data_IF_692786885057
#
_entry.id   IF_692786885057
#
_cell.length_a   1.000
_cell.length_b   1.000
_cell.length_c   1.000
_cell.angle_alpha   90.00
_cell.angle_beta   90.00
_cell.angle_gamma   90.00
#
_symmetry.space_group_name_H-M   'P 1'
#
loop_
_entity.id
_entity.type
_entity.pdbx_description
1 polymer ?
#
# COMPACT_ATOMS: atom_id res chain seq x y z
N UNK A 1 -12.24 6.89 6.03
CA UNK A 1 -11.95 7.30 7.60
C UNK A 1 -10.55 8.18 7.66
N UNK A 2 -10.89 9.23 7.96
CA UNK A 2 -9.63 10.70 7.55
C UNK A 2 -8.84 10.38 9.07
N UNK A 3 -7.46 9.68 8.65
CA UNK A 3 -6.29 9.71 9.21
C UNK A 3 -5.61 11.02 8.00
N UNK A 4 -4.93 11.80 8.97
CA UNK A 4 -4.36 12.86 8.15
C UNK A 4 -2.93 12.58 7.57
N UNK A 5 -3.05 13.37 6.71
CA UNK A 5 -1.77 13.16 5.43
C UNK A 5 -0.26 12.20 6.08
N UNK A 6 0.30 13.19 6.81
CA UNK A 6 1.34 13.01 7.93
C UNK A 6 1.02 12.06 8.07
N UNK A 7 0.64 11.68 9.23
CA UNK A 7 0.21 10.20 10.28
C UNK A 7 0.08 8.86 8.61
N UNK A 8 -1.01 8.52 8.23
CA UNK A 8 -0.40 8.06 7.29
C UNK A 8 0.65 8.10 6.61
N UNK A 9 1.40 8.99 6.11
CA UNK A 9 2.85 8.50 5.53
C UNK A 9 3.59 7.56 6.55
N UNK A 10 3.54 8.50 7.90
CA UNK A 10 4.37 7.37 8.81
C UNK A 10 3.99 6.24 9.39
N UNK A 11 2.63 5.80 8.96
CA UNK A 11 1.82 4.39 9.76
C UNK A 11 2.28 3.73 8.53
N UNK A 12 2.45 4.31 7.10
CA UNK A 12 2.68 3.51 5.75
C UNK A 12 4.62 2.86 6.02
N UNK A 13 5.08 3.75 6.28
CA UNK A 13 6.03 3.30 6.11
C UNK A 13 6.45 2.22 7.34
N UNK A 14 6.16 2.48 8.42
CA UNK A 14 6.16 1.50 9.76
C UNK A 14 5.55 0.44 9.53
N UNK A 15 4.28 -0.14 8.71
CA UNK A 15 3.77 -0.92 8.27
C UNK A 15 4.64 -1.90 7.13
N UNK A 16 5.29 -1.02 6.46
CA UNK A 16 6.38 -1.55 5.42
C UNK A 16 7.71 -1.74 6.10
N UNK A 17 8.07 -1.56 7.05
CA UNK A 17 9.52 -1.59 7.64
C UNK A 17 8.92 -3.19 8.48
N UNK A 18 7.85 -3.01 8.90
CA UNK A 18 7.65 -4.04 9.95
C UNK A 18 7.17 -5.49 9.49
N UNK A 19 6.78 -5.17 8.18
CA UNK A 19 6.37 -6.23 7.05
C UNK A 19 7.35 -7.50 6.56
N UNK A 20 8.38 -6.34 6.22
CA UNK A 20 9.63 -6.54 5.88
C UNK A 20 10.37 -7.70 6.52
N UNK A 21 10.58 -6.78 7.76
CA UNK A 21 11.57 -7.27 9.10
C UNK A 21 10.93 -8.67 9.97
N UNK A 22 9.81 -8.95 9.92
CA UNK A 22 8.92 -10.03 10.24
C UNK A 22 8.77 -10.94 9.81
N UNK A 23 8.44 -10.30 8.22
CA UNK A 23 8.49 -11.55 7.06
C UNK A 23 6.78 -12.04 7.32
N UNK A 24 5.97 -11.50 7.60
CA UNK A 24 4.61 -11.45 7.44
C UNK A 24 3.88 -11.03 6.31
N UNK A 25 2.60 -11.01 6.26
CA UNK A 25 2.07 -10.39 4.98
C UNK A 25 1.00 -9.59 5.40
N UNK A 26 0.99 -8.06 4.91
CA UNK A 26 -0.23 -7.74 5.51
C UNK A 26 -0.86 -7.52 3.92
N UNK A 27 -2.38 -7.18 4.00
CA UNK A 27 -3.20 -6.55 3.20
C UNK A 27 -3.88 -5.00 3.52
N UNK A 28 -3.66 -4.16 2.94
CA UNK A 28 -4.53 -3.13 3.20
C UNK A 28 -5.47 -2.20 2.17
N UNK A 29 -6.69 -2.14 2.61
CA UNK A 29 -8.22 -1.45 1.81
C UNK A 29 -8.01 0.03 1.96
N UNK A 30 -7.94 0.68 0.83
CA UNK A 30 -7.63 2.65 1.44
C UNK A 30 -8.03 2.86 -0.18
N UNK A 31 -9.01 3.79 -0.02
CA UNK A 31 -9.43 5.10 -0.83
C UNK A 31 -8.69 6.06 -1.15
N UNK A 32 -7.32 6.20 -0.40
CA UNK A 32 -6.31 6.93 -0.80
C UNK A 32 -4.82 6.44 -1.08
N UNK A 33 -4.43 6.90 -2.21
CA UNK A 33 -3.21 6.57 -2.75
C UNK A 33 -2.25 7.21 -2.20
N UNK A 34 -2.11 8.42 -1.43
CA UNK A 34 -0.71 8.85 -0.95
C UNK A 34 -0.21 8.11 -0.24
N UNK A 35 -0.93 7.23 0.20
CA UNK A 35 0.16 6.52 1.60
C UNK A 35 1.21 5.23 0.60
N UNK A 36 0.53 5.34 -0.72
CA UNK A 36 1.65 3.80 -1.50
C UNK A 36 3.18 4.01 -1.79
N UNK A 37 3.57 5.26 -1.99
CA UNK A 37 5.04 5.77 -1.90
C UNK A 37 5.52 5.01 -0.65
N UNK A 38 5.42 5.24 0.65
CA UNK A 38 5.89 4.90 1.95
C UNK A 38 5.58 3.61 1.79
N UNK A 39 4.05 2.71 1.62
CA UNK A 39 3.90 1.62 1.66
C UNK A 39 4.45 0.88 1.46
N UNK A 40 4.82 1.36 -0.14
CA UNK A 40 5.45 0.10 -1.40
C UNK A 40 5.52 -1.17 -0.99
N UNK A 41 3.61 -1.47 -1.58
CA UNK A 41 2.86 -2.32 -1.60
C UNK A 41 4.20 -3.27 -2.80
N UNK A 42 4.23 -5.01 -2.34
CA UNK A 42 4.39 -5.64 -3.44
C UNK A 42 3.59 -5.91 -4.67
N UNK A 43 2.21 -6.09 -3.93
CA UNK A 43 1.09 -5.98 -4.91
C UNK A 43 0.36 -5.41 -4.49
N UNK A 44 -0.59 -3.96 -5.77
CA UNK A 44 -1.42 -3.24 -5.92
C UNK A 44 -2.52 -3.58 -6.72
N UNK A 45 -3.73 -3.87 -5.93
CA UNK A 45 -5.14 -3.56 -6.72
C UNK A 45 -6.30 -2.52 -6.87
N UNK A 46 -6.39 -2.00 -8.17
CA UNK A 46 -6.64 -0.90 -8.03
C UNK A 46 -8.09 -1.26 -8.25
N UNK A 47 -9.36 -1.13 -7.84
CA UNK A 47 -10.81 -1.33 -8.24
C UNK A 47 -11.74 0.26 -8.11
N UNK A 48 -11.82 0.41 -9.51
CA UNK A 48 -12.59 1.48 -9.74
C UNK A 48 -13.99 1.36 -9.57
N UNK A 49 -14.95 2.24 -8.98
CA UNK A 49 -16.36 2.01 -8.91
C UNK A 49 -17.39 1.45 -10.09
N UNK A 50 -16.60 2.34 -11.37
CA UNK A 50 -17.32 2.40 -12.58
C UNK A 50 -16.56 1.37 -13.64
N UNK A 51 -15.21 1.20 -12.99
CA UNK A 51 -14.41 0.79 -14.30
C UNK A 51 -13.71 -1.05 -13.94
N UNK A 52 -13.15 -1.16 -14.50
CA UNK A 52 -12.12 -2.44 -14.31
C UNK A 52 -11.46 -2.61 -12.54
N UNK A 53 -11.28 -3.64 -12.77
CA UNK A 53 -10.01 -4.13 -11.54
C UNK A 53 -8.80 -4.17 -12.25
N UNK A 54 -7.63 -3.60 -11.80
CA UNK A 54 -6.44 -3.47 -12.44
C UNK A 54 -5.27 -4.29 -10.87
N UNK A 55 -4.40 -5.42 -11.11
CA UNK A 55 -3.64 -5.80 -10.70
C UNK A 55 -2.31 -5.52 -11.05
N UNK A 56 -1.33 -4.33 -10.12
CA UNK A 56 -0.24 -3.93 -10.43
C UNK A 56 0.67 -5.07 -9.49
N UNK A 57 1.43 -5.72 -10.14
CA UNK A 57 2.92 -6.13 -9.34
C UNK A 57 4.39 -6.14 -9.42
N UNK A 58 4.89 -5.39 -8.47
CA UNK A 58 6.17 -4.85 -7.52
C UNK A 58 7.25 -5.35 -9.00
N UNK A 59 7.76 -5.35 -10.02
CA UNK A 59 8.74 -5.13 -11.10
C UNK A 59 10.14 -5.84 -9.94
N UNK A 60 9.88 -7.03 -9.91
CA UNK A 60 11.60 -7.09 -9.25
C UNK A 60 12.77 -6.89 -10.17
N UNK A 61 13.64 -6.43 -9.06
CA UNK A 61 14.66 -5.42 -9.93
C UNK A 61 15.58 -6.53 -9.66
N UNK A 62 15.94 -7.14 -10.83
CA UNK A 62 16.77 -8.30 -11.02
C UNK A 62 18.28 -7.63 -11.22
#
# INVERSE_FOLDING_TARGET
>A
SSLDRVTATVISYHLHKFAKRNKVTFILASSHEDILTDLSPDVLVVKELTGGTEVIHKKSKR
#
